data_IF_797207577842
#
_entry.id   IF_797207577842
#
_cell.length_a   1.000
_cell.length_b   1.000
_cell.length_c   1.000
_cell.angle_alpha   90.00
_cell.angle_beta   90.00
_cell.angle_gamma   90.00
#
_symmetry.space_group_name_H-M   'P 1'
#
loop_
_entity.id
_entity.type
_entity.pdbx_description
1 polymer ?
#
# COMPACT_ATOMS: atom_id res chain seq x y z
N UNK A 1 3.49 7.82 7.80
CA UNK A 1 2.99 7.50 6.76
C UNK A 1 1.86 6.97 7.31
N UNK A 2 1.11 6.96 6.03
CA UNK A 2 -0.74 6.54 6.59
C UNK A 2 -0.14 4.89 5.67
N UNK A 3 0.60 4.97 3.98
CA UNK A 3 0.68 4.18 3.55
C UNK A 3 2.34 3.82 3.32
N UNK A 4 2.08 2.78 3.63
CA UNK A 4 3.66 2.07 2.81
C UNK A 4 3.40 1.22 1.64
N UNK A 5 4.51 1.59 0.46
CA UNK A 5 4.26 0.54 -0.73
C UNK A 5 5.38 -0.08 -0.86
N UNK A 6 5.13 -0.95 -1.11
CA UNK A 6 6.44 -2.39 -1.09
C UNK A 6 6.39 -3.16 -2.65
N UNK A 7 7.33 -3.03 -3.23
CA UNK A 7 7.21 -3.46 -4.61
C UNK A 7 8.41 -4.70 -4.30
N UNK A 8 7.90 -5.61 -5.07
CA UNK A 8 8.55 -7.29 -4.53
C UNK A 8 9.64 -7.29 -5.15
N UNK A 9 9.88 -6.97 -6.09
CA UNK A 9 11.14 -6.22 -7.19
C UNK A 9 11.48 -5.10 -8.06
N UNK A 10 12.57 -4.94 -8.51
CA UNK A 10 12.67 -3.49 -9.17
C UNK A 10 11.32 -3.61 -10.67
N UNK A 11 11.14 -4.45 -11.23
CA UNK A 11 10.33 -4.77 -12.21
C UNK A 11 8.99 -4.03 -11.68
N UNK A 12 8.62 -4.43 -10.66
CA UNK A 12 7.55 -3.39 -10.16
C UNK A 12 7.31 -2.37 -9.22
N UNK A 13 8.32 -1.46 -9.49
CA UNK A 13 8.88 0.08 -9.85
C UNK A 13 7.48 0.82 -10.31
N UNK A 14 7.18 0.91 -11.53
CA UNK A 14 6.38 1.71 -11.93
C UNK A 14 5.12 1.32 -11.40
N UNK A 15 4.49 0.30 -11.34
CA UNK A 15 3.15 -0.16 -10.59
C UNK A 15 3.31 0.75 -9.39
N UNK A 16 4.40 0.76 -8.34
CA UNK A 16 4.56 1.34 -7.04
C UNK A 16 4.68 2.93 -7.30
N UNK A 17 5.76 3.30 -7.50
CA UNK A 17 5.09 4.88 -8.38
C UNK A 17 3.67 5.14 -8.95
N UNK A 18 3.15 4.88 -9.38
CA UNK A 18 1.34 4.66 -10.04
C UNK A 18 0.98 4.79 -8.53
N UNK A 19 0.72 3.67 -8.07
CA UNK A 19 0.13 3.98 -6.54
C UNK A 19 0.53 5.09 -5.77
N UNK A 20 1.12 5.30 -5.39
CA UNK A 20 2.53 6.35 -5.12
C UNK A 20 1.89 8.11 -5.65
N UNK A 21 1.78 7.89 -6.55
CA UNK A 21 1.27 9.07 -7.48
C UNK A 21 -0.40 8.86 -7.08
N UNK A 22 -1.02 8.12 -7.06
CA UNK A 22 -2.40 8.62 -6.91
C UNK A 22 -3.26 8.45 -5.69
N UNK A 23 -1.87 7.64 -4.26
CA UNK A 23 -1.96 8.42 -3.14
C UNK A 23 -1.45 9.84 -2.54
N UNK A 24 -0.84 10.36 -3.36
CA UNK A 24 -0.46 11.52 -3.13
C UNK A 24 -1.83 12.30 -3.48
N UNK A 25 -1.69 12.42 -4.53
CA UNK A 25 -3.22 13.38 -5.44
C UNK A 25 -3.98 13.38 -4.22
N UNK A 26 -4.61 12.42 -3.75
CA UNK A 26 -5.74 12.10 -2.34
C UNK A 26 -5.45 12.53 -1.22
N UNK A 27 -4.29 13.11 -1.24
CA UNK A 27 -3.97 13.88 0.29
C UNK A 27 -3.17 12.84 0.93
N UNK A 28 -3.26 11.26 0.57
CA UNK A 28 -2.56 10.62 1.41
C UNK A 28 -0.56 10.27 1.78
N UNK A 29 -0.50 10.65 3.00
CA UNK A 29 1.03 10.46 3.29
C UNK A 29 1.50 9.30 3.53
N UNK A 30 2.53 8.86 1.91
CA UNK A 30 2.86 7.26 1.14
C UNK A 30 4.35 7.96 1.30
N UNK A 31 4.68 6.29 1.52
CA UNK A 31 6.34 5.84 1.64
C UNK A 31 6.78 4.93 0.35
N UNK A 32 8.16 4.91 -0.17
CA UNK A 32 8.25 3.39 -0.99
C UNK A 32 9.01 3.15 -0.42
N UNK A 33 9.07 2.02 0.23
CA UNK A 33 10.46 1.30 0.30
C UNK A 33 10.54 0.24 -1.00
N UNK A 34 11.62 0.49 -1.88
CA UNK A 34 11.93 -0.02 -3.07
C UNK A 34 12.51 -1.23 -2.76
N UNK A 35 12.74 -1.86 -3.78
CA UNK A 35 13.21 -3.96 -3.75
C UNK A 35 14.97 -3.68 -3.13
N UNK A 36 15.76 -2.49 -3.06
CA UNK A 36 17.13 -2.42 -3.12
C UNK A 36 17.32 -1.98 -0.97
N UNK A 37 15.63 -2.06 -0.54
CA UNK A 37 16.34 -1.67 0.93
C UNK A 37 15.92 -2.79 1.45
N UNK A 38 16.75 -4.04 1.56
CA UNK A 38 16.84 -5.37 1.67
C UNK A 38 15.35 -6.05 1.01
N UNK A 39 15.08 -7.46 1.87
CA UNK A 39 14.14 -8.41 1.67
C UNK A 39 13.09 -7.77 1.76
N UNK A 40 11.93 -8.10 1.02
CA UNK A 40 10.65 -8.04 1.35
C UNK A 40 10.02 -7.97 3.26
N UNK A 41 10.40 -8.93 3.92
CA UNK A 41 9.53 -9.21 4.61
C UNK A 41 10.87 -8.08 5.62
N UNK A 42 12.08 -7.74 5.74
CA UNK A 42 12.91 -6.40 5.94
C UNK A 42 12.17 -5.35 5.72
N UNK A 43 11.34 -5.14 5.09
CA UNK A 43 10.76 -3.57 4.77
C UNK A 43 9.25 -3.86 5.34
N UNK A 44 8.35 -5.02 5.01
CA UNK A 44 7.51 -5.24 5.68
C UNK A 44 7.62 -4.57 7.15
N UNK A 45 8.66 -5.50 8.23
CA UNK A 45 8.75 -4.94 8.96
C UNK A 45 9.54 -3.42 9.81
N UNK A 46 9.89 -2.90 8.64
CA UNK A 46 10.42 -1.65 9.12
C UNK A 46 9.04 -1.18 8.97
N UNK A 47 8.05 -1.04 8.00
CA UNK A 47 6.82 -0.30 7.94
C UNK A 47 6.11 -0.87 8.75
N UNK A 48 5.89 -1.52 10.07
CA UNK A 48 5.04 -2.48 10.63
C UNK A 48 4.03 -1.15 11.97
N UNK A 49 4.69 0.18 11.45
CA UNK A 49 3.71 1.13 12.29
C UNK A 49 3.12 1.70 11.76
N UNK A 50 3.05 1.54 10.14
CA UNK A 50 2.37 2.03 9.10
C UNK A 50 0.78 1.66 9.29
N UNK A 51 -0.05 2.05 9.17
CA UNK A 51 -1.61 2.24 9.43
C UNK A 51 -1.69 1.16 7.78
N UNK A 52 -1.19 1.13 6.76
CA UNK A 52 -1.37 0.25 5.96
C UNK A 52 -0.21 0.25 4.99
N UNK A 53 -0.35 -1.15 4.94
CA UNK A 53 0.91 -1.68 3.81
C UNK A 53 0.57 -2.07 2.66
N UNK A 54 0.66 -1.83 1.10
CA UNK A 54 0.32 -2.18 0.14
C UNK A 54 1.56 -2.97 -0.92
N UNK A 55 1.91 -4.06 -0.25
CA UNK A 55 2.39 -4.91 -1.28
C UNK A 55 2.04 -5.22 -3.05
N UNK A 56 3.27 -5.34 -3.85
CA UNK A 56 2.93 -5.35 -5.43
C UNK A 56 4.13 -6.24 -5.75
N UNK A 57 3.35 -7.82 -6.39
CA UNK A 57 3.84 -8.12 -6.68
C UNK A 57 3.85 -8.73 -8.56
N UNK A 58 3.98 -9.25 -9.07
CA UNK A 58 3.63 -9.73 -10.25
C UNK A 58 2.48 -9.95 -10.91
N UNK A 59 1.65 -10.28 -9.51
CA UNK A 59 0.73 -10.53 -10.29
C UNK A 59 -0.76 -8.94 -10.07
N UNK A 60 -0.04 -8.52 -8.91
CA UNK A 60 -0.69 -6.87 -8.73
C UNK A 60 0.17 -5.91 -9.57
N UNK A 61 0.91 -6.25 -10.14
CA UNK A 61 1.34 -5.16 -11.43
C UNK A 61 1.25 -5.73 -12.87
N UNK A 62 0.53 -6.86 -12.73
CA UNK A 62 -0.22 -7.37 -14.06
C UNK A 62 -1.23 -6.19 -14.61
N UNK A 63 -1.63 -6.77 -15.88
CA UNK A 63 -3.11 -5.95 -16.46
C UNK A 63 -3.06 -4.44 -15.59
N UNK A 64 -2.05 -3.79 -16.29
CA UNK A 64 -1.97 -2.15 -16.05
C UNK A 64 -1.61 -1.45 -14.36
N UNK A 65 -1.23 -2.75 -13.55
CA UNK A 65 -0.84 -2.50 -11.95
C UNK A 65 -1.81 -1.52 -11.50
N UNK A 66 -3.09 -2.07 -11.85
CA UNK A 66 -3.94 -1.37 -10.35
C UNK A 66 -4.25 -2.25 -9.11
N UNK A 67 -3.37 -3.25 -9.22
CA UNK A 67 -3.78 -3.82 -7.49
C UNK A 67 -3.04 -3.25 -6.73
N UNK A 68 -3.23 -3.71 -5.44
CA UNK A 68 -2.14 -4.10 -4.15
C UNK A 68 -2.90 -5.27 -2.79
N UNK A 69 -1.99 -6.04 -2.93
CA UNK A 69 -1.69 -6.76 -1.67
C UNK A 69 -1.63 -5.80 -0.16
N UNK A 70 -3.17 -6.14 0.66
CA UNK A 70 -3.26 -4.81 1.68
C UNK A 70 -2.64 -5.45 2.81
N UNK A 71 -1.64 -5.21 3.84
CA UNK A 71 -1.68 -5.78 5.13
C UNK A 71 -2.13 -4.33 6.00
N UNK A 72 -2.33 -4.80 7.14
CA UNK A 72 -3.01 -3.80 8.01
C UNK A 72 -1.85 -3.64 9.29
N UNK A 73 -1.85 -2.72 10.16
CA UNK A 73 -0.40 -2.70 11.04
C UNK A 73 -1.33 -3.39 12.06
N UNK A 74 -2.71 -4.17 12.53
CA UNK A 74 -3.55 -5.00 12.96
C UNK A 74 -3.29 -6.33 12.78
N UNK A 75 -2.39 -6.38 11.82
CA UNK A 75 -2.03 -8.32 11.26
C UNK A 75 -3.48 -8.83 10.33
N UNK A 76 -4.50 -8.16 10.04
CA UNK A 76 -5.40 -8.39 8.93
C UNK A 76 -4.98 -7.92 7.74
N UNK A 77 -5.32 -9.11 6.92
CA UNK A 77 -5.02 -8.72 5.27
C UNK A 77 -6.23 -9.19 4.75
N UNK A 78 -7.31 -8.31 4.26
CA UNK A 78 -7.66 -7.70 3.46
C UNK A 78 -7.92 -8.28 1.55
N UNK A 79 -6.78 -8.79 1.65
CA UNK A 79 -6.13 -9.60 0.03
C UNK A 79 -5.66 -8.33 -0.70
N UNK A 80 -5.64 -8.61 -2.08
CA UNK A 80 -5.87 -7.90 -3.24
C UNK A 80 -6.95 -7.38 -3.35
N UNK A 81 -6.25 -5.89 -3.49
CA UNK A 81 -7.34 -4.81 -4.03
C UNK A 81 -7.14 -3.50 -4.61
N UNK A 82 -7.95 -3.26 -5.69
CA UNK A 82 -7.78 -2.33 -6.68
C UNK A 82 -7.11 -1.08 -5.80
N UNK A 83 -6.12 -0.45 -6.51
CA UNK A 83 -5.41 0.82 -6.38
C UNK A 83 -6.28 1.82 -5.70
N UNK A 84 -7.38 2.21 -6.60
CA UNK A 84 -8.03 3.26 -6.63
C UNK A 84 -9.10 3.21 -4.96
N UNK A 85 -9.70 1.78 -4.94
CA UNK A 85 -10.23 1.66 -4.12
C UNK A 85 -8.93 1.68 -2.32
N UNK A 86 -8.17 1.02 -2.02
CA UNK A 86 -7.11 0.96 -1.64
C UNK A 86 -6.93 2.54 -0.91
N UNK A 87 -6.63 3.35 -1.77
CA UNK A 87 -6.32 5.15 -2.06
C UNK A 87 -7.69 5.53 -1.49
N UNK A 88 -9.05 5.50 -1.42
CA UNK A 88 -10.02 6.08 -1.37
C UNK A 88 -10.47 5.58 0.28
N UNK A 89 -10.73 4.65 0.32
CA UNK A 89 -10.66 4.37 1.52
C UNK A 89 -9.73 4.92 2.82
N UNK A 90 -8.13 5.09 2.26
CA UNK A 90 -7.33 5.42 3.27
C UNK A 90 -7.61 6.90 3.30
N UNK A 91 -7.79 7.65 2.68
CA UNK A 91 -8.30 9.09 2.26
C UNK A 91 -9.58 9.30 3.01
N UNK A 92 -10.55 8.93 3.34
CA UNK A 92 -11.70 8.77 4.13
C UNK A 92 -11.65 8.66 5.54
N UNK A 93 -10.86 7.53 5.63
CA UNK A 93 -10.20 7.41 7.10
C UNK A 93 -9.61 8.77 7.42
N UNK A 94 -8.53 8.88 6.91
CA UNK A 94 -7.98 10.44 7.19
C UNK A 94 -8.50 11.75 7.29
N UNK A 95 -9.67 11.54 6.49
CA UNK A 95 -10.51 13.15 6.35
C UNK A 95 -11.36 13.11 7.79
N UNK A 96 -11.59 11.81 8.08
CA UNK A 96 -12.57 11.98 8.95
C UNK A 96 -12.20 11.70 10.61
N UNK A 97 -10.44 11.48 10.33
CA UNK A 97 -9.58 11.77 11.76
C UNK A 97 -10.11 9.72 11.98
N UNK A 98 -10.83 8.83 11.64
CA UNK A 98 -10.97 7.74 12.36
C UNK A 98 -9.64 7.08 13.03
N UNK A 99 -9.48 5.97 13.45
CA UNK A 99 -8.90 5.07 14.24
C UNK A 99 -8.89 3.50 13.72
N UNK A 100 -9.92 3.57 13.12
CA UNK A 100 -10.56 2.18 11.92
C UNK A 100 -9.25 2.30 11.06
N UNK A 101 -9.43 0.92 10.72
CA UNK A 101 -8.20 0.84 9.72
C UNK A 101 -8.77 0.64 8.54
N UNK A 102 -9.90 -0.78 8.58
CA UNK A 102 -10.62 -0.98 7.58
C UNK A 102 -12.46 -2.05 8.00
N UNK A 103 -13.34 -1.49 7.41
CA UNK A 103 -14.35 -1.97 7.54
C UNK A 103 -15.04 -2.51 6.47
N UNK A 104 -15.20 -3.99 7.00
CA UNK A 104 -16.18 -4.65 5.69
C UNK A 104 -15.40 -5.75 4.59
N UNK A 105 -14.96 -7.20 6.10
CA UNK A 105 -14.24 -8.04 5.22
C UNK A 105 -15.23 -9.38 5.33
#
# INVERSE_FOLDING_TARGET
>A
MQLAVLPVSEEQGEAAEKLMRRALEHGVRVEVLGAGHGTLGARIRAARLVPYQAVIGEREAADGGDLAAVRLRDGRRPGAVPAAELVGRIADQVAARGTALWEGV
#
